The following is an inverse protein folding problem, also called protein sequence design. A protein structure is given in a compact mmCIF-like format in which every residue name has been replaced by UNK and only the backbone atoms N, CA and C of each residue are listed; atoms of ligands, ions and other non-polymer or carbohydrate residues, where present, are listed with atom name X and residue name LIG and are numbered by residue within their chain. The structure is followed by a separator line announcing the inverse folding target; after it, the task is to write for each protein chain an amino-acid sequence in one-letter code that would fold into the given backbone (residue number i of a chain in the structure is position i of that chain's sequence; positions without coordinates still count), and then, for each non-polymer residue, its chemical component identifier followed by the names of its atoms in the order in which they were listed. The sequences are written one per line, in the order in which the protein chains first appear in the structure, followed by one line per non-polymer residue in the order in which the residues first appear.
data_IF_878232529775
#
_entry.id   IF_878232529775
#
_cell.length_a   1.000
_cell.length_b   1.000
_cell.length_c   1.000
_cell.angle_alpha   90.00
_cell.angle_beta   90.00
_cell.angle_gamma   90.00
#
_symmetry.space_group_name_H-M   'P 1'
#
loop_
_entity.id
_entity.type
_entity.pdbx_description
1 polymer ?
#
# COMPACT_ATOMS: atom_id res chain seq x y z
N UNK A 1 14.04 -14.51 -10.87
CA UNK A 1 12.76 -13.51 -11.01
C UNK A 1 11.96 -13.48 -10.63
N UNK A 2 11.53 -14.18 -9.42
CA UNK A 2 10.36 -14.04 -8.83
C UNK A 2 9.79 -13.75 -7.20
N UNK A 3 10.43 -13.57 -6.17
CA UNK A 3 10.28 -13.76 -5.24
C UNK A 3 10.02 -11.54 -5.01
N UNK A 4 10.44 -11.43 -5.35
CA UNK A 4 10.46 -9.32 -5.50
C UNK A 4 9.03 -9.23 -6.42
N UNK A 5 8.73 -9.78 -7.52
CA UNK A 5 7.45 -9.51 -7.98
C UNK A 5 6.28 -9.82 -7.38
N UNK A 6 6.49 -11.49 -6.29
CA UNK A 6 5.68 -12.41 -5.76
C UNK A 6 4.94 -10.97 -4.77
N UNK A 7 6.17 -10.77 -3.77
CA UNK A 7 6.24 -9.31 -2.71
C UNK A 7 5.51 -8.54 -3.36
N UNK A 8 5.77 -7.90 -4.56
CA UNK A 8 4.44 -6.68 -5.02
C UNK A 8 3.90 -7.24 -5.61
N UNK A 9 3.23 -8.02 -5.39
CA UNK A 9 1.50 -8.46 -5.75
C UNK A 9 1.24 -8.45 -4.96
N UNK A 10 1.46 -9.53 -3.75
CA UNK A 10 0.95 -9.20 -2.03
C UNK A 10 1.13 -8.43 -1.54
N UNK A 11 1.86 -6.87 -1.45
CA UNK A 11 1.82 -5.91 -0.71
C UNK A 11 0.21 -5.41 -2.27
N UNK A 12 0.30 -5.26 -3.10
CA UNK A 12 -0.71 -4.30 -4.00
C UNK A 12 -2.04 -5.10 -3.13
N UNK A 13 -2.12 -6.02 -3.32
CA UNK A 13 -3.18 -6.75 -2.59
C UNK A 13 -3.69 -6.79 -1.39
N UNK A 14 -3.00 -6.61 -0.57
CA UNK A 14 -2.98 -6.41 1.00
C UNK A 14 -3.43 -4.31 0.72
N UNK A 15 -2.73 -3.80 0.12
CA UNK A 15 -3.33 -2.42 0.10
C UNK A 15 -4.60 -2.15 -0.32
N UNK A 16 -4.73 -2.94 -1.50
CA UNK A 16 -5.94 -2.62 -2.11
C UNK A 16 -7.47 -3.21 -1.16
N UNK A 17 -7.08 -4.46 -0.61
CA UNK A 17 -8.26 -4.65 0.49
C UNK A 17 -8.22 -3.68 1.58
N UNK A 18 -7.01 -3.44 2.34
CA UNK A 18 -7.00 -2.21 3.14
C UNK A 18 -7.56 -0.97 2.88
N UNK A 19 -7.37 -0.84 1.80
CA UNK A 19 -7.92 0.72 0.98
C UNK A 19 -9.49 0.38 1.34
N UNK A 20 -10.19 -0.12 0.69
CA UNK A 20 -11.59 -1.05 0.15
C UNK A 20 -12.17 -0.40 1.77
N UNK A 21 -11.15 -0.98 3.11
CA UNK A 21 -12.45 -1.44 4.73
C UNK A 21 -11.81 0.02 4.52
N UNK A 22 -11.02 0.77 4.66
CA UNK A 22 -10.79 1.79 5.39
C UNK A 22 -11.49 3.31 4.51
N UNK A 23 -12.18 3.12 3.60
CA UNK A 23 -12.61 3.44 2.48
C UNK A 23 -14.35 3.43 2.99
N UNK A 24 -14.56 2.23 3.37
CA UNK A 24 -15.74 2.24 4.14
C UNK A 24 -16.26 2.43 5.37
N UNK A 25 -14.93 1.91 6.22
CA UNK A 25 -15.19 2.54 7.63
C UNK A 25 -15.27 3.78 7.99
N UNK A 26 -14.50 5.05 7.33
CA UNK A 26 -14.25 5.99 7.25
C UNK A 26 -15.58 6.86 7.23
N UNK A 27 -16.16 6.76 6.00
CA UNK A 27 -17.20 7.39 4.78
C UNK A 27 -18.21 6.66 5.16
N UNK A 28 -18.72 5.73 5.36
CA UNK A 28 -19.51 4.76 5.39
C UNK A 28 -19.77 4.33 3.88
N UNK A 29 -19.26 4.68 2.88
CA UNK A 29 -19.40 4.29 1.63
C UNK A 29 -18.70 4.52 1.40
N UNK A 30 -18.23 3.68 -0.31
CA UNK A 30 -17.41 3.26 -1.00
C UNK A 30 -17.12 4.36 -1.97
N UNK A 31 -15.88 5.31 -1.53
CA UNK A 31 -15.73 6.21 -2.55
C UNK A 31 -14.86 6.04 -2.86
N UNK A 32 -14.41 5.57 -4.35
CA UNK A 32 -13.52 5.25 -4.97
C UNK A 32 -12.26 6.30 -5.05
N UNK A 33 -12.28 7.40 -5.32
CA UNK A 33 -11.49 8.20 -5.22
C UNK A 33 -10.34 8.37 -3.65
N UNK A 34 -10.65 7.80 -3.12
CA UNK A 34 -10.26 7.67 -1.87
C UNK A 34 -9.69 6.52 -1.74
N UNK A 35 -10.03 5.29 -1.83
CA UNK A 35 -9.38 3.87 -2.58
C UNK A 35 -8.74 3.38 -3.17
N UNK A 36 -8.39 4.67 -4.35
CA UNK A 36 -7.50 4.93 -5.41
C UNK A 36 -6.12 5.60 -4.85
N UNK A 37 -6.66 6.44 -4.33
CA UNK A 37 -5.48 7.41 -3.13
C UNK A 37 -4.58 6.64 -2.38
N UNK A 38 -5.32 6.02 -1.63
CA UNK A 38 -4.85 5.34 -0.32
C UNK A 38 -4.01 4.15 -1.05
N UNK A 39 -4.68 3.11 -1.86
CA UNK A 39 -4.01 2.15 -2.35
C UNK A 39 -2.64 2.34 -3.13
N UNK A 40 -2.84 3.78 -3.71
CA UNK A 40 -1.17 4.29 -4.71
C UNK A 40 -0.39 4.47 -3.77
N UNK A 41 -0.78 5.43 -2.45
CA UNK A 41 0.17 6.39 -1.56
C UNK A 41 0.67 5.30 -0.49
N UNK A 42 -0.19 3.84 -0.16
CA UNK A 42 0.26 3.44 0.63
C UNK A 42 1.01 2.37 -0.06
N UNK A 43 1.33 1.97 -1.47
CA UNK A 43 1.80 1.08 -2.34
C UNK A 43 3.02 1.62 -2.87
N UNK A 44 3.38 3.03 -2.86
CA UNK A 44 4.31 3.84 -3.14
C UNK A 44 5.11 3.96 -1.73
N UNK A 45 4.46 4.84 -0.93
CA UNK A 45 5.09 4.31 0.76
C UNK A 45 5.48 3.21 1.07
N UNK A 46 4.98 2.25 0.79
CA UNK A 46 5.98 1.27 1.54
C UNK A 46 6.91 0.46 -0.04
N UNK A 47 7.13 0.77 -0.94
CA UNK A 47 7.95 0.44 -1.82
C UNK A 47 9.14 1.17 -2.27
N UNK A 48 8.88 2.31 -1.75
CA UNK A 48 10.26 3.27 -1.73
C UNK A 48 10.31 4.11 -0.24
N UNK A 49 9.33 4.19 0.71
CA UNK A 49 9.57 5.02 1.68
C UNK A 49 10.54 4.01 2.93
N UNK A 50 10.01 2.85 2.62
CA UNK A 50 9.91 2.09 3.95
C UNK A 50 11.53 1.24 3.50
N UNK A 51 11.98 0.67 2.15
CA UNK A 51 13.44 -0.10 1.81
C UNK A 51 14.32 1.06 2.38
N UNK A 52 13.78 2.84 2.21
CA UNK A 52 15.00 4.20 2.41
C UNK A 52 15.05 4.32 3.24
N UNK A 53 13.82 3.79 4.33
CA UNK A 53 13.77 4.25 6.06
C UNK A 53 14.59 3.34 6.63
N UNK A 54 14.96 1.82 6.48
CA UNK A 54 15.43 0.78 6.57
C UNK A 54 17.32 0.52 6.48
N UNK A 55 17.40 1.13 5.48
CA UNK A 55 18.77 1.69 5.07
C UNK A 55 19.52 2.65 5.56
N UNK A 56 18.71 3.19 6.15
CA UNK A 56 19.30 4.86 6.85
C UNK A 56 19.53 4.24 8.57
N UNK A 57 18.91 3.19 8.72
CA UNK A 57 18.79 2.37 10.20
C UNK A 57 19.82 1.39 10.60
N UNK A 58 21.27 1.29 9.19
CA UNK A 58 22.42 0.37 9.03
C UNK A 58 23.60 1.61 9.37
N UNK A 59 23.59 2.54 9.70
CA UNK A 59 24.80 3.64 9.21
C UNK A 59 24.52 3.98 10.95
#
# INVERSE_FOLDING_TARGET
MAQRLRNALTAAAVFAVTSVLFGYFIYGEVRWQTVIGLTLGGFLSWYFIIPRMNKNKKE
#
